data_IF_270885086346
#
_entry.id   IF_270885086346
#
_cell.length_a   1.000
_cell.length_b   1.000
_cell.length_c   1.000
_cell.angle_alpha   90.00
_cell.angle_beta   90.00
_cell.angle_gamma   90.00
#
_symmetry.space_group_name_H-M   'P 1'
#
loop_
_entity.id
_entity.type
_entity.pdbx_description
1 polymer ?
#
# COMPACT_ATOMS: atom_id res chain seq x y z
N UNK A 1 -4.20 21.26 4.67
CA UNK A 1 -4.24 19.90 3.45
C UNK A 1 -3.29 20.36 2.72
N UNK A 2 -3.33 20.85 1.87
CA UNK A 2 -2.49 21.37 0.61
C UNK A 2 -0.98 22.03 1.10
N UNK A 3 -1.55 22.86 1.97
CA UNK A 3 -0.16 23.85 2.42
C UNK A 3 0.75 22.85 3.57
N UNK A 4 -0.09 21.94 3.90
CA UNK A 4 1.10 20.90 4.78
C UNK A 4 1.51 20.04 4.10
N UNK A 5 0.84 19.64 3.10
CA UNK A 5 1.96 18.45 2.27
C UNK A 5 2.83 19.27 1.79
N UNK A 6 2.49 20.59 0.66
CA UNK A 6 4.06 21.37 0.34
C UNK A 6 4.80 21.56 0.80
N UNK A 7 4.53 22.00 2.25
CA UNK A 7 5.23 22.28 3.59
C UNK A 7 6.38 20.86 3.45
N UNK A 8 5.70 20.02 4.07
CA UNK A 8 6.35 18.27 4.25
C UNK A 8 7.06 18.77 3.06
N UNK A 9 6.61 18.39 1.88
CA UNK A 9 7.58 18.00 0.64
C UNK A 9 8.45 18.32 0.62
N UNK A 10 8.44 20.34 0.87
CA UNK A 10 9.77 21.03 1.09
C UNK A 10 10.91 20.63 1.62
N UNK A 11 10.09 20.26 2.96
CA UNK A 11 11.38 19.76 4.02
C UNK A 11 11.98 18.41 3.49
N UNK A 12 11.57 17.89 2.34
CA UNK A 12 11.78 16.47 2.11
C UNK A 12 11.31 15.20 2.90
N UNK A 13 10.26 15.66 3.75
CA UNK A 13 9.97 14.11 4.54
C UNK A 13 9.14 12.89 3.22
N UNK A 14 9.50 12.18 3.30
CA UNK A 14 9.13 11.09 2.62
C UNK A 14 7.21 10.94 2.36
N UNK A 15 6.80 10.24 1.07
CA UNK A 15 5.33 10.41 0.83
C UNK A 15 4.53 9.93 2.02
N UNK A 16 5.08 8.24 2.79
CA UNK A 16 4.67 7.73 3.08
C UNK A 16 3.92 8.09 4.77
N UNK A 17 5.17 9.05 5.51
CA UNK A 17 5.39 9.89 6.46
C UNK A 17 4.05 11.29 5.90
N UNK A 18 3.95 11.30 5.03
CA UNK A 18 2.85 12.72 4.75
C UNK A 18 1.45 11.82 4.59
N UNK A 19 1.28 10.73 4.39
CA UNK A 19 0.13 10.41 4.13
C UNK A 19 -0.35 9.82 5.96
N UNK A 20 0.56 9.53 6.56
CA UNK A 20 0.49 8.86 7.80
C UNK A 20 0.29 9.90 8.89
N UNK A 21 0.90 11.59 7.91
CA UNK A 21 0.15 13.03 9.19
C UNK A 21 -1.34 13.26 9.03
N UNK A 22 -1.79 13.46 10.69
CA UNK A 22 -3.33 13.68 10.37
C UNK A 22 -3.86 14.42 9.84
N UNK A 23 -4.27 14.57 8.33
CA UNK A 23 -4.17 16.04 7.90
C UNK A 23 -5.69 15.77 7.56
N UNK A 24 -6.16 15.96 8.55
CA UNK A 24 -7.96 16.41 8.35
C UNK A 24 -7.90 17.70 8.62
N UNK A 25 -8.73 18.08 7.76
CA UNK A 25 -8.92 19.76 8.21
C UNK A 25 -10.19 19.71 9.47
N UNK A 26 -9.53 20.96 10.20
CA UNK A 26 -10.11 21.61 11.30
C UNK A 26 -11.46 22.06 10.75
N UNK A 27 -12.68 21.32 11.88
CA UNK A 27 -14.14 21.10 11.63
C UNK A 27 -14.62 20.81 10.61
N UNK A 28 -13.83 19.61 10.07
CA UNK A 28 -14.26 18.70 8.85
C UNK A 28 -15.38 17.75 10.16
N UNK A 29 -15.16 17.41 11.36
CA UNK A 29 -15.34 16.46 12.03
C UNK A 29 -16.67 17.06 12.73
N UNK A 30 -16.93 18.41 12.47
CA UNK A 30 -17.68 19.07 13.50
C UNK A 30 -19.36 18.62 12.86
N UNK A 31 -19.48 19.51 11.27
CA UNK A 31 -20.10 20.27 11.18
C UNK A 31 -21.13 19.78 9.84
N UNK A 32 -20.21 18.34 8.82
CA UNK A 32 -20.96 17.94 7.39
C UNK A 32 -20.04 16.88 7.27
N UNK A 33 -21.52 15.56 7.61
CA UNK A 33 -21.25 14.14 7.86
C UNK A 33 -21.33 14.05 6.24
N UNK A 34 -21.56 14.61 5.24
CA UNK A 34 -21.91 14.06 3.55
C UNK A 34 -20.35 14.67 3.41
N UNK A 35 -19.15 15.03 3.79
CA UNK A 35 -18.23 15.61 3.41
C UNK A 35 -17.30 14.70 3.80
N UNK A 36 -17.17 13.60 4.94
CA UNK A 36 -16.25 12.78 5.44
C UNK A 36 -15.70 11.58 4.28
N UNK A 37 -16.99 10.84 3.62
CA UNK A 37 -16.76 9.78 2.85
C UNK A 37 -15.71 10.55 1.89
N UNK A 38 -16.67 11.13 0.75
CA UNK A 38 -15.89 11.97 -0.41
C UNK A 38 -14.22 12.45 -0.11
N UNK A 39 -13.71 13.11 1.22
CA UNK A 39 -12.83 13.55 1.63
C UNK A 39 -11.94 12.11 2.03
N UNK A 40 -12.00 11.42 2.44
CA UNK A 40 -11.65 9.99 2.56
C UNK A 40 -11.14 9.20 1.59
N UNK A 41 -12.07 9.27 0.73
CA UNK A 41 -12.05 8.69 -1.14
C UNK A 41 -10.71 9.19 -1.51
N UNK A 42 -10.96 10.51 -1.48
CA UNK A 42 -9.94 11.84 -2.10
C UNK A 42 -8.62 11.90 -1.34
N UNK A 43 -8.49 12.01 -0.08
CA UNK A 43 -7.35 12.90 0.46
C UNK A 43 -5.95 11.95 -0.15
N UNK A 44 -6.05 10.73 0.26
CA UNK A 44 -4.75 10.27 -0.82
C UNK A 44 -4.35 10.23 -1.63
N UNK A 45 -4.89 10.59 -2.75
CA UNK A 45 -4.95 10.52 -3.80
C UNK A 45 -4.32 12.40 -4.05
N UNK A 46 -5.09 12.75 -3.61
CA UNK A 46 -4.39 14.12 -3.59
C UNK A 46 -3.39 14.73 -2.80
N UNK A 47 -2.86 13.67 -1.98
CA UNK A 47 -1.35 13.96 -1.22
C UNK A 47 -0.90 13.27 -2.17
N UNK A 48 -0.95 12.30 -3.21
CA UNK A 48 0.08 11.44 -4.07
C UNK A 48 0.17 13.02 -5.40
N UNK A 49 -0.84 12.98 -5.70
CA UNK A 49 -0.54 13.91 -6.86
C UNK A 49 -0.06 15.42 -6.63
N UNK A 50 -0.13 15.90 -5.55
CA UNK A 50 0.80 16.95 -4.71
C UNK A 50 2.15 16.87 -4.83
N UNK A 51 1.96 16.15 -4.22
CA UNK A 51 3.69 14.91 -4.00
C UNK A 51 4.54 14.93 -5.34
N UNK A 52 3.78 13.94 -6.03
CA UNK A 52 4.33 13.95 -7.08
C UNK A 52 4.61 15.02 -8.58
N UNK A 53 3.61 16.51 -8.36
CA UNK A 53 4.02 17.42 -8.95
C UNK A 53 4.87 18.28 -8.65
N UNK A 54 5.87 17.98 -7.47
CA UNK A 54 6.36 18.89 -6.33
C UNK A 54 7.83 17.79 -6.50
N UNK A 55 7.84 16.95 -5.98
CA UNK A 55 9.08 16.29 -6.03
C UNK A 55 10.20 16.02 -6.93
N UNK A 56 9.66 15.89 -7.97
CA UNK A 56 10.32 15.72 -9.30
C UNK A 56 10.58 14.22 -9.56
N UNK A 57 12.14 13.88 -10.33
CA UNK A 57 12.30 12.54 -10.60
C UNK A 57 13.18 12.07 -9.37
N UNK A 58 14.13 13.03 -9.04
CA UNK A 58 14.95 12.54 -7.56
C UNK A 58 14.64 12.69 -6.58
N UNK A 59 14.08 12.11 -5.35
CA UNK A 59 14.00 12.51 -4.33
C UNK A 59 14.50 12.23 -3.20
N UNK A 60 14.62 13.17 -2.01
CA UNK A 60 15.31 13.71 -1.19
C UNK A 60 15.30 11.73 -0.43
N UNK A 61 15.00 11.02 -0.34
CA UNK A 61 15.21 9.79 0.43
C UNK A 61 16.22 8.54 -0.77
N UNK A 62 16.96 8.85 -1.53
CA UNK A 62 17.22 8.71 -2.80
C UNK A 62 16.57 7.65 -3.59
N UNK A 63 14.81 7.91 -2.98
CA UNK A 63 14.34 6.90 -4.53
C UNK A 63 14.41 8.00 -5.67
N UNK A 64 14.22 7.12 -7.03
CA UNK A 64 14.31 7.32 -8.26
C UNK A 64 15.61 7.25 -8.52
N UNK A 65 16.95 7.59 -7.62
CA UNK A 65 18.30 7.53 -7.92
C UNK A 65 18.54 6.26 -8.63
N UNK A 66 18.27 4.84 -7.96
CA UNK A 66 18.62 3.94 -8.23
C UNK A 66 17.20 3.00 -8.84
N UNK A 67 17.37 1.94 -9.90
CA UNK A 67 15.74 1.28 -9.87
C UNK A 67 16.23 -0.18 -9.54
N UNK A 68 16.12 -0.72 -8.38
CA UNK A 68 16.40 -2.16 -8.20
C UNK A 68 15.23 -2.43 -8.18
N UNK A 69 15.27 -3.91 -8.88
CA UNK A 69 14.00 -4.65 -9.74
C UNK A 69 13.82 -5.78 -8.32
N UNK A 70 12.49 -6.22 -8.87
CA UNK A 70 12.29 -7.37 -7.88
C UNK A 70 12.92 -8.50 -7.46
N UNK A 71 13.76 -8.59 -8.89
CA UNK A 71 14.64 -9.54 -8.32
C UNK A 71 15.84 -9.73 -7.69
N UNK A 72 16.43 -8.18 -7.96
CA UNK A 72 17.32 -7.87 -6.97
C UNK A 72 17.24 -8.03 -5.35
N UNK A 73 15.93 -7.14 -4.71
CA UNK A 73 15.30 -7.56 -3.75
C UNK A 73 15.05 -8.79 -3.02
N UNK A 74 14.81 -9.48 -4.15
CA UNK A 74 14.61 -11.79 -3.85
C UNK A 74 16.21 -12.20 -3.85
N UNK A 75 16.86 -11.58 -4.34
CA UNK A 75 18.19 -12.05 -4.26
C UNK A 75 18.68 -11.41 -2.56
N UNK A 76 18.64 -9.88 -2.49
CA UNK A 76 18.84 -9.29 -0.86
C UNK A 76 18.06 -10.38 -0.40
N UNK A 77 16.65 -10.52 -0.05
CA UNK A 77 16.11 -11.42 1.09
C UNK A 77 16.78 -13.09 0.84
N UNK A 78 16.50 -13.45 0.26
CA UNK A 78 16.97 -15.13 -0.42
C UNK A 78 18.91 -15.39 -0.49
N UNK A 79 19.07 -14.67 -1.11
CA UNK A 79 20.61 -15.29 -1.42
C UNK A 79 21.42 -14.61 -0.44
N UNK A 80 21.28 -13.39 -0.27
CA UNK A 80 22.60 -12.96 1.01
C UNK A 80 21.85 -12.68 2.68
N UNK A 81 20.65 -12.64 2.79
CA UNK A 81 19.84 -12.85 3.78
C UNK A 81 19.53 -14.11 4.33
N UNK A 82 19.92 -15.30 3.80
CA UNK A 82 19.36 -16.85 3.60
C UNK A 82 18.07 -16.89 4.16
N UNK A 83 17.01 -16.08 3.87
CA UNK A 83 15.37 -15.93 4.31
C UNK A 83 15.15 -17.25 3.64
N UNK A 84 14.35 -18.47 4.46
CA UNK A 84 13.44 -19.45 4.05
C UNK A 84 12.54 -18.96 3.81
N UNK A 85 11.44 -19.93 2.69
CA UNK A 85 10.11 -19.99 2.67
C UNK A 85 9.28 -20.11 4.10
N UNK A 86 9.84 -20.95 4.97
CA UNK A 86 9.41 -20.72 6.36
C UNK A 86 9.35 -19.68 7.16
N UNK A 87 10.69 -19.29 7.31
CA UNK A 87 10.90 -17.84 7.75
C UNK A 87 9.71 -16.80 7.07
N UNK A 88 9.83 -16.28 5.51
CA UNK A 88 8.93 -15.17 4.94
C UNK A 88 7.59 -15.99 5.49
N UNK A 89 6.50 -16.95 5.33
CA UNK A 89 5.41 -17.19 5.36
C UNK A 89 5.05 -16.94 6.96
N UNK A 90 5.99 -17.19 7.79
CA UNK A 90 5.73 -16.90 9.15
C UNK A 90 5.46 -15.82 9.79
N UNK A 91 6.43 -14.87 9.07
CA UNK A 91 6.58 -13.41 9.20
C UNK A 91 5.24 -12.36 8.60
N UNK A 92 5.05 -13.18 7.57
CA UNK A 92 4.41 -12.06 6.90
C UNK A 92 2.71 -12.91 7.99
N UNK A 93 2.44 -13.89 8.09
CA UNK A 93 1.23 -14.16 9.26
C UNK A 93 1.20 -13.51 10.03
N UNK A 94 2.47 -13.45 11.35
CA UNK A 94 2.57 -12.43 11.88
C UNK A 94 2.34 -11.31 11.58
N UNK A 95 3.14 -10.28 10.65
CA UNK A 95 2.27 -9.05 10.09
C UNK A 95 0.97 -9.11 10.26
N UNK A 96 0.29 -10.13 9.44
CA UNK A 96 -1.20 -9.79 9.35
C UNK A 96 -1.76 -10.06 10.47
N UNK A 97 -1.57 -10.63 11.57
CA UNK A 97 -2.19 -10.85 12.54
C UNK A 97 -1.91 -9.16 13.22
N UNK A 98 -0.64 -8.93 13.23
CA UNK A 98 -0.78 -7.67 14.09
C UNK A 98 -1.55 -6.69 13.10
N UNK A 99 -2.09 -6.74 11.76
CA UNK A 99 -2.71 -5.25 11.31
C UNK A 99 -1.77 -5.07 10.56
N UNK A 100 -0.71 -5.38 10.10
CA UNK A 100 0.02 -4.67 9.14
C UNK A 100 0.16 -5.19 7.86
N UNK A 101 -0.84 -5.02 6.90
CA UNK A 101 -1.08 -5.49 5.82
C UNK A 101 -0.30 -4.92 4.71
N UNK A 102 -0.18 -3.86 4.49
CA UNK A 102 1.03 -3.25 3.64
C UNK A 102 2.39 -3.88 3.50
N UNK A 103 2.77 -4.27 4.66
CA UNK A 103 4.20 -4.24 4.71
C UNK A 103 4.16 -5.69 4.66
N UNK A 104 3.26 -6.35 4.80
CA UNK A 104 2.90 -8.32 4.83
C UNK A 104 3.39 -8.35 2.86
N UNK A 105 2.47 -7.38 2.31
CA UNK A 105 2.41 -8.10 0.94
C UNK A 105 3.31 -6.64 0.34
N UNK A 106 3.99 -6.01 0.87
CA UNK A 106 5.62 -5.03 0.28
C UNK A 106 6.61 -6.71 0.67
N UNK A 107 6.46 -7.28 1.75
CA UNK A 107 7.50 -8.35 2.35
C UNK A 107 7.16 -9.39 1.21
N UNK A 108 6.33 -9.90 0.54
CA UNK A 108 5.34 -10.79 -0.14
C UNK A 108 6.31 -10.63 -1.40
N UNK A 109 5.95 -8.92 -2.07
CA UNK A 109 6.40 -8.47 -3.49
C UNK A 109 7.89 -8.73 -3.49
N UNK A 110 8.73 -8.34 -2.57
CA UNK A 110 9.85 -8.39 -2.56
C UNK A 110 10.92 -9.75 -2.57
N UNK A 111 10.05 -10.73 -2.14
CA UNK A 111 10.69 -12.28 -2.32
C UNK A 111 10.48 -12.08 -3.34
N UNK A 112 9.73 -11.86 -4.57
CA UNK A 112 9.49 -11.90 -5.95
C UNK A 112 9.09 -13.36 -6.49
N UNK A 113 9.67 -14.14 -7.59
CA UNK A 113 9.52 -15.48 -8.00
C UNK A 113 10.40 -16.60 -7.16
N UNK A 114 11.29 -15.97 -6.05
CA UNK A 114 11.83 -17.30 -6.03
C UNK A 114 10.75 -18.06 -4.81
N UNK A 115 9.75 -18.04 -4.79
CA UNK A 115 8.53 -18.99 -3.62
C UNK A 115 7.53 -19.41 -4.54
N UNK A 116 7.17 -18.72 -5.75
CA UNK A 116 6.39 -18.40 -7.16
C UNK A 116 5.58 -20.21 -6.87
N UNK A 117 6.41 -21.23 -7.17
CA UNK A 117 5.95 -22.49 -6.47
C UNK A 117 5.31 -23.00 -5.42
N UNK A 118 5.31 -22.19 -4.06
CA UNK A 118 5.17 -22.58 -2.85
C UNK A 118 3.69 -22.52 -2.90
N UNK A 119 2.83 -23.06 -2.60
CA UNK A 119 1.55 -23.29 -2.08
C UNK A 119 1.62 -22.27 -0.83
N UNK A 120 2.19 -22.62 0.20
CA UNK A 120 2.11 -21.66 1.58
C UNK A 120 2.10 -20.17 1.08
N UNK A 121 3.56 -19.85 0.17
CA UNK A 121 3.54 -18.52 0.36
C UNK A 121 2.12 -18.10 -0.59
N UNK A 122 1.73 -18.94 -1.61
CA UNK A 122 0.29 -18.71 -2.26
C UNK A 122 -0.80 -18.15 -1.31
N UNK A 123 -0.64 -19.44 -0.82
CA UNK A 123 -1.87 -18.91 0.50
C UNK A 123 -1.75 -17.62 1.63
N UNK A 124 -0.90 -17.48 1.95
CA UNK A 124 0.02 -16.43 2.80
C UNK A 124 -0.79 -14.91 1.98
N UNK A 125 -0.42 -15.16 0.76
CA UNK A 125 -0.51 -13.99 0.13
C UNK A 125 -1.88 -13.53 -0.36
N UNK A 126 -2.72 -14.98 -0.63
CA UNK A 126 -4.07 -14.89 -1.04
C UNK A 126 -4.92 -14.25 0.36
N UNK A 127 -4.34 -14.73 1.72
CA UNK A 127 -4.87 -14.04 2.89
C UNK A 127 -4.59 -12.57 3.05
N UNK A 128 -3.44 -11.52 2.76
CA UNK A 128 -2.66 -10.82 2.62
C UNK A 128 -3.58 -9.62 1.98
N UNK A 129 -3.88 -10.05 0.68
CA UNK A 129 -4.06 -9.37 0.13
C UNK A 129 -6.12 -9.22 0.31
N UNK A 130 -6.57 -10.38 0.40
CA UNK A 130 -8.27 -10.21 0.86
C UNK A 130 -8.09 -8.95 2.32
N UNK A 131 -7.51 -9.25 2.63
CA UNK A 131 -7.15 -8.11 4.14
C UNK A 131 -7.25 -6.56 3.84
N UNK A 132 -6.36 -6.49 2.54
CA UNK A 132 -6.13 -5.38 2.33
C UNK A 132 -7.50 -4.85 1.45
N UNK A 133 -8.17 -5.69 0.77
CA UNK A 133 -9.74 -5.78 -0.07
C UNK A 133 -10.56 -5.26 1.55
N UNK A 134 -10.36 -6.03 2.43
CA UNK A 134 -11.55 -5.71 3.35
C UNK A 134 -11.13 -4.59 3.86
N UNK A 135 -9.87 -3.98 4.40
CA UNK A 135 -9.16 -2.43 4.95
C UNK A 135 -10.27 -1.25 3.72
N UNK A 136 -9.93 -1.54 2.57
CA UNK A 136 -10.24 -0.39 1.67
C UNK A 136 -11.65 -0.21 0.95
N UNK A 137 -12.64 -1.51 1.17
CA UNK A 137 -13.72 -1.96 0.66
C UNK A 137 -14.86 -0.79 0.69
N UNK A 138 -14.75 -0.07 1.59
CA UNK A 138 -15.44 1.58 1.71
C UNK A 138 -15.10 2.49 1.13
N UNK A 139 -13.78 2.88 1.36
CA UNK A 139 -12.95 4.18 1.14
C UNK A 139 -12.00 3.97 -0.08
N UNK A 140 -11.42 3.23 -0.46
CA UNK A 140 -10.76 3.29 -1.78
C UNK A 140 -11.24 1.98 -2.73
N UNK A 141 -12.05 2.84 -3.61
CA UNK A 141 -12.32 1.28 -4.95
C UNK A 141 -11.48 1.04 -5.74
N UNK A 142 -10.36 1.99 -5.98
CA UNK A 142 -9.37 1.57 -6.87
C UNK A 142 -8.11 0.43 -6.36
N UNK A 143 -7.58 0.65 -4.79
CA UNK A 143 -7.05 -0.10 -4.15
C UNK A 143 -7.80 -1.37 -4.20
N UNK A 144 -9.28 -0.87 -4.60
CA UNK A 144 -9.81 -2.67 -4.03
C UNK A 144 -9.41 -3.53 -4.95
N UNK A 145 -9.86 -3.18 -6.23
CA UNK A 145 -9.65 -3.45 -7.28
C UNK A 145 -8.07 -4.33 -7.80
N UNK A 146 -7.03 -2.90 -7.25
CA UNK A 146 -5.97 -3.81 -7.76
C UNK A 146 -5.78 -4.96 -6.85
N UNK A 147 -5.99 -4.77 -5.35
CA UNK A 147 -5.43 -6.03 -4.60
C UNK A 147 -6.71 -7.39 -4.87
N UNK A 148 -7.57 -7.02 -5.12
CA UNK A 148 -8.35 -8.52 -6.19
C UNK A 148 -7.90 -9.04 -7.47
N UNK A 149 -7.45 -7.95 -8.15
CA UNK A 149 -6.51 -8.28 -9.43
C UNK A 149 -5.20 -9.00 -9.28
N UNK A 150 -4.11 -8.84 -8.12
CA UNK A 150 -2.97 -9.30 -7.37
C UNK A 150 -3.25 -10.76 -7.10
N UNK A 151 -4.71 -11.17 -6.61
CA UNK A 151 -5.06 -12.69 -6.35
C UNK A 151 -6.30 -13.14 -7.17
N UNK A 152 -6.54 -12.74 -8.41
CA UNK A 152 -7.60 -12.87 -9.16
C UNK A 152 -8.87 -13.06 -8.40
N UNK A 153 -8.97 -12.37 -7.05
CA UNK A 153 -10.50 -12.49 -7.08
C UNK A 153 -11.60 -12.04 -7.49
N UNK A 154 -12.70 -12.78 -7.95
CA UNK A 154 -13.39 -12.16 -9.01
C UNK A 154 -14.29 -11.28 -7.88
N UNK A 155 -14.56 -9.90 -8.20
CA UNK A 155 -15.59 -8.63 -7.43
C UNK A 155 -16.55 -8.67 -7.67
N UNK A 156 -17.99 -9.42 -6.86
CA UNK A 156 -19.15 -9.33 -7.59
C UNK A 156 -19.74 -7.52 -8.31
N UNK A 157 -20.18 -8.22 -9.84
CA UNK A 157 -20.53 -7.09 -10.19
C UNK A 157 -21.86 -6.51 -9.43
N UNK A 158 -22.31 -5.04 -9.55
CA UNK A 158 -23.63 -4.60 -9.02
C UNK A 158 -25.21 -5.15 -10.35
N UNK A 159 -25.27 -6.14 -9.41
CA UNK A 159 -26.77 -6.76 -10.33
C UNK A 159 -27.26 -5.35 -11.27
N UNK A 160 -27.23 -5.15 -11.93
CA UNK A 160 -27.93 -4.09 -13.15
C UNK A 160 -29.67 -4.33 -12.75
N UNK A 161 -30.59 -3.56 -12.30
CA UNK A 161 -31.83 -3.47 -11.59
C UNK A 161 -32.16 -3.30 -12.64
N UNK A 162 -33.08 -4.37 -13.86
CA UNK A 162 -33.95 -3.42 -14.72
C UNK A 162 -35.34 -2.94 -14.16
#
# INVERSE_FOLDING_TARGET
MREQVLTATRRGDERGAIHQANLIPPGLLNDQPDVYQPYLILREHVIDRLYDQNVGYWQPDLQGLEHLTRADHAELLVDYLSVSERQLVKTVERLTADGKYELAASLLESAGDRFERSSSVANAKRLVYLKLMEKHQNTDPFKFIIYSGKIREQTPQMTATK
#
